data_IF_131412059456
#
_entry.id   IF_131412059456
#
_cell.length_a   1.000
_cell.length_b   1.000
_cell.length_c   1.000
_cell.angle_alpha   90.00
_cell.angle_beta   90.00
_cell.angle_gamma   90.00
#
_symmetry.space_group_name_H-M   'P 1'
#
loop_
_entity.id
_entity.type
_entity.pdbx_description
1 polymer ?
#
# COMPACT_ATOMS: atom_id res chain seq x y z
N UNK A 1 -4.66 -21.72 -17.17
CA UNK A 1 -4.35 -20.29 -17.10
C UNK A 1 -3.18 -20.25 -16.26
N UNK A 2 -2.07 -19.46 -16.27
CA UNK A 2 -1.01 -19.66 -15.52
C UNK A 2 -1.10 -18.31 -14.60
N UNK A 3 -1.79 -17.20 -14.81
CA UNK A 3 -1.66 -15.92 -14.69
C UNK A 3 -3.07 -15.25 -14.32
N UNK A 4 -4.21 -14.94 -13.20
CA UNK A 4 -5.33 -14.01 -13.46
C UNK A 4 -5.09 -12.71 -12.68
N UNK A 5 -5.55 -11.52 -13.81
CA UNK A 5 -5.17 -10.18 -13.55
C UNK A 5 -6.94 -9.96 -13.67
N UNK A 6 -7.31 -9.11 -12.17
CA UNK A 6 -8.73 -8.42 -12.45
C UNK A 6 -8.30 -6.99 -12.41
N UNK A 7 -9.47 -6.45 -12.40
CA UNK A 7 -9.24 -5.14 -12.43
C UNK A 7 -10.91 -4.53 -12.12
N UNK A 8 -11.61 -6.07 -11.51
CA UNK A 8 -12.99 -6.04 -11.02
C UNK A 8 -12.89 -5.60 -9.38
N UNK A 9 -13.83 -4.57 -9.42
CA UNK A 9 -13.58 -3.83 -8.04
C UNK A 9 -15.35 -3.51 -7.85
N UNK A 10 -15.75 -3.46 -6.56
CA UNK A 10 -14.91 -3.91 -5.28
C UNK A 10 -14.60 -5.22 -5.15
N UNK A 11 -13.41 -5.32 -4.44
CA UNK A 11 -12.59 -6.41 -4.83
C UNK A 11 -13.15 -7.14 -3.25
N UNK A 12 -13.15 -6.45 -1.85
CA UNK A 12 -13.77 -6.93 -0.94
C UNK A 12 -15.22 -7.99 -1.19
N UNK A 13 -16.12 -7.23 -2.22
CA UNK A 13 -16.71 -7.81 -2.39
C UNK A 13 -17.22 -9.28 -3.88
N UNK A 14 -16.21 -8.73 -4.40
CA UNK A 14 -16.05 -10.36 -5.94
C UNK A 14 -15.34 -10.99 -6.00
N UNK A 15 -14.01 -10.36 -5.14
CA UNK A 15 -12.46 -10.96 -5.69
C UNK A 15 -12.07 -11.84 -4.77
N UNK A 16 -12.70 -12.16 -3.55
CA UNK A 16 -12.03 -13.59 -2.63
C UNK A 16 -12.65 -14.59 -3.27
N UNK A 17 -13.48 -15.03 -3.69
CA UNK A 17 -14.29 -16.62 -4.59
C UNK A 17 -13.22 -16.97 -6.02
N UNK A 18 -12.60 -15.71 -6.66
CA UNK A 18 -11.37 -15.50 -7.55
C UNK A 18 -10.28 -15.62 -6.91
N UNK A 19 -9.70 -15.23 -5.69
CA UNK A 19 -8.44 -15.32 -5.36
C UNK A 19 -8.40 -16.97 -4.92
N UNK A 20 -9.28 -17.29 -4.22
CA UNK A 20 -9.75 -18.54 -3.79
C UNK A 20 -9.12 -20.13 -5.15
N UNK A 21 -10.23 -19.60 -6.14
CA UNK A 21 -10.12 -20.51 -6.93
C UNK A 21 -8.65 -20.57 -7.77
N UNK A 22 -7.87 -19.17 -7.55
CA UNK A 22 -6.87 -19.03 -8.21
C UNK A 22 -5.63 -20.09 -6.80
N UNK A 23 -5.87 -20.12 -6.17
CA UNK A 23 -5.10 -20.75 -4.97
C UNK A 23 -5.07 -22.57 -5.38
N UNK A 24 -6.43 -22.81 -5.40
CA UNK A 24 -7.15 -24.41 -5.27
C UNK A 24 -6.52 -24.44 -7.30
N UNK A 25 -6.04 -23.73 -8.05
CA UNK A 25 -5.73 -24.10 -9.77
C UNK A 25 -4.14 -23.88 -9.68
N UNK A 26 -3.64 -23.67 -8.85
CA UNK A 26 -2.34 -23.10 -8.96
C UNK A 26 -1.84 -22.11 -9.89
N UNK A 27 -2.74 -21.54 -9.69
CA UNK A 27 -2.56 -19.96 -10.79
C UNK A 27 -2.04 -18.45 -9.80
N UNK A 28 -1.12 -17.79 -10.66
CA UNK A 28 -0.68 -16.45 -9.81
C UNK A 28 -1.88 -15.54 -9.78
N UNK A 29 -1.83 -14.65 -8.90
CA UNK A 29 -3.36 -13.70 -9.03
C UNK A 29 -2.64 -12.08 -9.32
N UNK A 30 -2.58 -11.49 -9.68
CA UNK A 30 -2.82 -10.26 -9.54
C UNK A 30 -3.90 -8.98 -9.74
N UNK A 31 -3.97 -7.63 -8.71
CA UNK A 31 -5.24 -6.92 -8.73
C UNK A 31 -4.41 -5.52 -9.53
N UNK A 32 -5.65 -4.18 -9.02
CA UNK A 32 -5.57 -3.59 -8.84
C UNK A 32 -6.26 -2.77 -7.42
N UNK A 33 -6.44 -3.27 -6.23
CA UNK A 33 -7.06 -3.16 -5.17
C UNK A 33 -6.75 -2.06 -4.59
N UNK A 34 -7.22 -1.48 -3.82
CA UNK A 34 -6.74 0.08 -2.66
C UNK A 34 -7.66 -0.83 -1.20
N UNK A 35 -7.98 -1.75 -1.16
CA UNK A 35 -8.61 -1.89 0.13
C UNK A 35 -7.94 -3.21 0.93
N UNK A 36 -6.95 -2.24 1.81
CA UNK A 36 -6.22 -2.66 2.43
C UNK A 36 -7.00 -4.42 4.04
N UNK A 37 -7.67 -4.01 4.31
CA UNK A 37 -8.58 -4.46 5.27
C UNK A 37 -9.10 -6.31 4.34
N UNK A 38 -8.94 -6.00 2.63
CA UNK A 38 -9.58 -7.10 2.29
C UNK A 38 -8.24 -8.42 1.87
N UNK A 39 -7.07 -7.44 1.55
CA UNK A 39 -5.81 -7.86 1.23
C UNK A 39 -5.34 -8.43 2.88
N UNK A 40 -5.65 -7.71 3.95
CA UNK A 40 -5.79 -8.57 5.16
C UNK A 40 -5.81 -9.98 5.47
N UNK A 41 -7.55 -10.18 5.12
CA UNK A 41 -7.68 -11.29 5.13
C UNK A 41 -7.46 -11.97 4.07
N UNK A 42 -7.10 -11.56 2.38
CA UNK A 42 -6.29 -13.01 1.73
C UNK A 42 -5.41 -13.37 2.40
N UNK A 43 -3.84 -12.21 3.23
CA UNK A 43 -3.04 -12.83 3.45
C UNK A 43 -3.19 -13.82 4.93
N UNK A 44 -4.00 -13.53 5.77
CA UNK A 44 -4.52 -14.38 6.72
C UNK A 44 -4.86 -15.92 6.32
N UNK A 45 -5.84 -15.89 5.06
CA UNK A 45 -6.92 -17.13 5.11
C UNK A 45 -5.21 -17.93 3.84
N UNK A 46 -4.62 -17.31 2.87
CA UNK A 46 -4.12 -18.13 1.48
C UNK A 46 -2.70 -17.89 1.81
N UNK A 47 -1.69 -16.99 2.75
CA UNK A 47 -0.48 -17.26 2.56
C UNK A 47 0.25 -18.08 2.53
N UNK A 48 -0.03 -19.19 3.44
CA UNK A 48 0.90 -20.36 3.34
C UNK A 48 0.71 -21.26 2.63
N UNK A 49 -0.76 -21.42 2.27
CA UNK A 49 -0.85 -22.64 0.79
C UNK A 49 -0.05 -21.57 -0.46
N UNK A 50 -0.28 -20.83 -0.62
CA UNK A 50 0.23 -20.14 -1.63
C UNK A 50 1.21 -20.13 -2.04
N UNK A 51 2.28 -20.10 -1.05
CA UNK A 51 3.86 -20.41 -0.53
C UNK A 51 4.20 -21.55 -0.76
N UNK A 52 3.10 -22.64 -0.03
CA UNK A 52 3.84 -23.58 -0.28
C UNK A 52 3.37 -24.70 -1.88
N UNK A 53 2.84 -24.18 -2.75
CA UNK A 53 2.29 -24.30 -3.92
C UNK A 53 3.59 -23.45 -4.59
N UNK A 54 3.91 -22.52 -4.14
CA UNK A 54 5.10 -21.84 -5.17
C UNK A 54 4.14 -20.74 -6.50
N UNK A 55 2.99 -20.24 -5.54
CA UNK A 55 2.38 -19.19 -6.32
C UNK A 55 2.04 -18.01 -5.64
N UNK A 56 1.93 -16.96 -6.75
CA UNK A 56 2.18 -15.57 -5.91
C UNK A 56 0.79 -14.56 -5.81
N UNK A 57 -0.02 -14.30 -4.72
CA UNK A 57 -0.85 -13.71 -5.02
C UNK A 57 -0.43 -11.73 -4.42
N UNK A 58 -0.75 -11.25 -5.34
CA UNK A 58 0.13 -9.82 -5.36
C UNK A 58 -0.83 -8.77 -5.82
N UNK A 59 -1.84 -8.61 -5.03
CA UNK A 59 -2.53 -7.43 -4.94
C UNK A 59 -2.25 -6.14 -5.05
N UNK A 60 -2.76 -5.50 -5.49
CA UNK A 60 -2.14 -3.31 -5.53
C UNK A 60 -1.59 -3.36 -6.84
N UNK A 61 -1.28 -3.88 -7.34
CA UNK A 61 -0.69 -3.59 -8.72
C UNK A 61 -0.82 -2.47 -9.58
N UNK A 62 -1.71 -1.42 -9.18
CA UNK A 62 -2.53 -0.69 -10.20
C UNK A 62 -1.53 0.10 -10.14
N UNK A 63 -1.64 1.73 -11.00
CA UNK A 63 -1.08 3.15 -10.81
C UNK A 63 -1.65 3.53 -9.65
N UNK A 64 -1.87 3.20 -9.08
CA UNK A 64 -2.27 3.88 -7.54
C UNK A 64 -1.68 3.58 -6.29
N UNK A 65 -1.22 2.30 -6.31
CA UNK A 65 0.31 1.81 -5.65
C UNK A 65 1.60 1.41 -6.21
N UNK A 66 1.43 1.14 -7.82
CA UNK A 66 3.05 0.73 -7.47
C UNK A 66 3.98 1.91 -7.95
N UNK A 67 3.35 3.34 -8.19
CA UNK A 67 4.35 4.56 -8.42
C UNK A 67 5.24 4.51 -6.85
N UNK A 68 4.28 4.95 -6.20
CA UNK A 68 5.21 4.73 -4.50
C UNK A 68 5.78 3.37 -4.00
N UNK A 69 5.61 1.84 -4.05
CA UNK A 69 6.31 0.96 -3.93
C UNK A 69 7.30 0.63 -4.53
N UNK A 70 7.05 0.33 -5.89
CA UNK A 70 8.22 0.56 -6.50
C UNK A 70 9.00 1.66 -7.14
N UNK A 71 8.39 2.77 -6.87
CA UNK A 71 9.57 3.96 -6.65
C UNK A 71 10.52 3.96 -5.51
N UNK A 72 9.73 3.68 -4.45
CA UNK A 72 10.27 3.82 -3.13
C UNK A 72 11.49 2.51 -3.28
N UNK A 73 10.85 1.51 -3.62
CA UNK A 73 12.56 0.60 -3.79
C UNK A 73 13.65 1.09 -4.37
N UNK A 74 13.19 1.81 -6.20
CA UNK A 74 14.13 1.41 -6.61
C UNK A 74 14.79 3.00 -6.53
N UNK A 75 14.04 3.67 -6.23
CA UNK A 75 15.25 5.15 -5.45
C UNK A 75 16.15 4.75 -4.00
N UNK A 76 15.51 3.90 -2.96
CA UNK A 76 16.35 3.14 -2.18
C UNK A 76 17.60 1.90 -2.93
N UNK A 77 17.63 1.66 -4.20
CA UNK A 77 18.05 0.59 -4.33
C UNK A 77 19.23 1.33 -4.90
N UNK A 78 19.14 2.95 -6.35
CA UNK A 78 19.82 3.20 -6.69
C UNK A 78 20.49 4.27 -5.44
N UNK A 79 19.73 4.67 -4.66
CA UNK A 79 20.76 5.68 -3.53
C UNK A 79 22.09 4.79 -2.79
N UNK A 80 21.73 3.49 -2.89
CA UNK A 80 22.45 2.74 -2.54
C UNK A 80 23.58 2.18 -0.84
N UNK A 81 22.40 3.15 -0.24
CA UNK A 81 22.44 3.12 1.23
C UNK A 81 21.70 2.90 1.59
N UNK A 82 21.58 2.76 3.57
CA UNK A 82 20.27 2.60 4.34
C UNK A 82 19.53 3.90 4.14
N UNK A 83 18.45 3.75 4.56
CA UNK A 83 17.52 4.91 4.08
C UNK A 83 16.60 4.83 5.04
N UNK A 84 16.43 5.74 6.12
CA UNK A 84 15.17 5.90 7.27
C UNK A 84 14.08 6.26 7.12
N UNK A 85 13.73 7.66 6.32
CA UNK A 85 12.32 7.46 5.47
C UNK A 85 12.12 7.68 4.27
N UNK A 86 11.65 8.03 3.39
CA UNK A 86 11.00 8.43 2.07
C UNK A 86 9.71 9.00 2.11
N UNK A 87 9.39 9.89 1.43
CA UNK A 87 8.44 10.79 1.38
C UNK A 87 8.30 11.17 0.01
N UNK A 88 7.19 10.58 -0.24
CA UNK A 88 6.50 11.18 -1.79
C UNK A 88 5.26 12.03 -2.24
N UNK A 89 5.77 12.63 -3.14
CA UNK A 89 4.48 14.06 -3.13
C UNK A 89 3.99 13.59 -4.63
N UNK A 90 2.41 13.26 -4.28
CA UNK A 90 1.72 13.64 -6.54
C UNK A 90 0.87 15.01 -6.21
N UNK A 91 1.26 15.03 -7.43
CA UNK A 91 0.71 16.15 -7.99
C UNK A 91 -0.96 15.17 -9.12
N UNK A 92 -1.82 15.41 -8.68
CA UNK A 92 -2.87 14.17 -9.54
C UNK A 92 -3.92 15.37 -10.42
N UNK A 93 -4.28 15.51 -11.58
CA UNK A 93 -4.78 16.16 -12.20
C UNK A 93 -6.06 15.00 -13.18
N UNK A 94 -7.23 15.09 -12.40
CA UNK A 94 -8.30 14.49 -12.70
C UNK A 94 -9.32 14.10 -11.75
N UNK A 95 -10.26 13.09 -12.15
CA UNK A 95 -10.78 13.00 -10.72
C UNK A 95 -11.61 11.52 -10.58
N UNK A 96 -11.75 10.95 -9.42
CA UNK A 96 -12.03 9.62 -9.22
C UNK A 96 -12.98 8.88 -9.80
N UNK A 97 -12.46 7.59 -9.81
CA UNK A 97 -13.70 6.77 -10.78
C UNK A 97 -14.12 6.38 -10.16
N UNK A 98 -15.92 5.73 -10.65
CA UNK A 98 -16.99 5.32 -9.44
C UNK A 98 -16.39 4.05 -8.62
N UNK A 99 -15.79 3.69 -8.81
CA UNK A 99 -14.78 2.14 -8.34
C UNK A 99 -13.93 2.72 -7.01
N UNK A 100 -13.48 3.70 -7.21
CA UNK A 100 -12.71 4.38 -6.23
C UNK A 100 -13.89 5.24 -5.43
N UNK A 101 -14.53 5.63 -6.00
CA UNK A 101 -15.99 6.41 -5.03
C UNK A 101 -16.35 5.27 -3.94
N UNK A 102 -16.52 4.29 -4.33
CA UNK A 102 -17.77 2.84 -3.54
C UNK A 102 -16.69 3.30 -2.82
N UNK A 103 -15.32 2.05 -3.33
CA UNK A 103 -14.12 1.85 -2.25
C UNK A 103 -14.07 3.26 -1.10
N UNK A 104 -14.27 4.35 -1.24
CA UNK A 104 -14.17 5.44 0.14
C UNK A 104 -15.57 5.18 0.87
N UNK A 105 -16.20 4.73 -0.05
CA UNK A 105 -17.28 4.25 1.10
C UNK A 105 -17.63 3.39 2.43
N UNK A 106 -17.30 2.31 1.34
CA UNK A 106 -16.45 0.91 2.33
C UNK A 106 -15.72 1.20 2.94
N UNK A 107 -15.06 2.11 3.28
CA UNK A 107 -13.74 2.19 4.70
C UNK A 107 -14.42 2.44 5.54
N UNK A 108 -15.89 3.50 5.65
CA UNK A 108 -16.21 4.24 6.77
C UNK A 108 -16.84 3.15 7.94
N UNK A 109 -16.32 2.07 8.51
CA UNK A 109 -17.03 1.21 9.05
C UNK A 109 -16.13 0.30 9.79
N UNK A 110 -14.40 0.27 8.82
CA UNK A 110 -13.74 -0.58 9.42
C UNK A 110 -13.25 -0.47 11.24
N UNK A 111 -12.92 -1.68 11.88
CA UNK A 111 -12.14 -1.55 12.66
C UNK A 111 -11.40 -0.86 13.07
N UNK A 112 -10.79 -0.83 14.93
CA UNK A 112 -9.58 -0.27 14.84
C UNK A 112 -8.19 -0.67 14.38
N UNK A 113 -8.47 -2.55 14.17
CA UNK A 113 -7.51 -3.17 13.86
C UNK A 113 -7.24 -2.87 12.39
N UNK A 114 -8.39 -2.69 11.68
CA UNK A 114 -7.76 -2.59 10.22
C UNK A 114 -7.92 -1.23 10.07
N UNK A 115 -7.63 -0.28 10.66
CA UNK A 115 -7.22 0.99 10.48
C UNK A 115 -5.24 0.93 10.85
N UNK A 116 -5.28 0.14 11.35
CA UNK A 116 -3.72 0.30 11.90
C UNK A 116 -2.80 0.31 10.82
N UNK A 117 -2.12 1.39 10.76
CA UNK A 117 -0.72 1.70 9.77
C UNK A 117 -0.12 0.17 9.32
N UNK A 118 0.24 -0.59 9.92
CA UNK A 118 0.58 -1.85 9.44
C UNK A 118 -0.03 -3.09 9.24
N UNK A 119 -1.53 -2.86 9.28
CA UNK A 119 -2.31 -4.03 8.94
C UNK A 119 -1.74 -5.09 7.93
N UNK A 120 -1.34 -4.99 6.82
CA UNK A 120 -0.44 -5.56 6.47
C UNK A 120 1.10 -6.12 6.33
N UNK A 121 1.51 -6.06 7.77
CA UNK A 121 2.81 -6.30 7.88
C UNK A 121 2.51 -7.55 7.97
N UNK A 122 3.66 -8.37 8.36
CA UNK A 122 3.90 -10.02 8.77
C UNK A 122 4.10 -9.72 10.32
N UNK A 123 3.55 -10.21 11.42
CA UNK A 123 3.38 -9.74 12.74
C UNK A 123 4.52 -9.96 13.80
N UNK A 124 4.74 -9.32 14.40
CA UNK A 124 5.68 -8.73 15.47
C UNK A 124 7.11 -8.05 14.98
N UNK A 125 6.76 -7.43 13.40
CA UNK A 125 7.98 -6.63 12.62
C UNK A 125 7.74 -5.06 13.03
N UNK A 126 7.46 -4.88 13.71
CA UNK A 126 7.13 -2.92 14.00
C UNK A 126 7.45 -2.53 15.20
N UNK A 127 8.41 -1.94 15.60
CA UNK A 127 8.77 -1.40 16.51
C UNK A 127 8.17 -0.16 16.94
N UNK A 128 8.10 0.43 18.25
CA UNK A 128 7.09 1.61 18.60
C UNK A 128 7.65 2.50 18.22
N UNK A 129 8.39 2.83 18.08
CA UNK A 129 9.42 4.10 17.32
C UNK A 129 8.91 4.29 15.77
N UNK A 130 8.85 2.92 14.89
CA UNK A 130 8.11 2.78 13.69
C UNK A 130 6.74 3.32 13.69
N UNK A 131 6.06 2.40 15.10
CA UNK A 131 4.63 3.16 14.77
C UNK A 131 4.19 4.34 14.90
N UNK A 132 5.32 5.17 15.91
CA UNK A 132 4.68 6.26 16.33
C UNK A 132 5.14 7.51 14.85
N UNK A 133 6.30 7.27 14.42
CA UNK A 133 6.35 8.17 13.63
C UNK A 133 5.54 7.83 12.10
N UNK A 134 4.50 6.88 11.93
CA UNK A 134 4.15 6.07 10.93
C UNK A 134 2.47 6.43 11.27
N UNK A 135 2.36 7.11 12.11
CA UNK A 135 0.54 7.78 12.31
C UNK A 135 0.12 8.12 11.08
N UNK A 136 -1.02 7.47 11.09
CA UNK A 136 -1.64 8.45 9.69
C UNK A 136 -1.45 9.92 10.74
N UNK A 137 -2.13 10.66 9.55
CA UNK A 137 -1.68 12.40 10.01
C UNK A 137 -2.04 13.13 8.73
N UNK A 138 -2.24 14.41 8.69
CA UNK A 138 -1.72 15.29 7.18
C UNK A 138 -1.53 16.36 8.23
N UNK A 139 -0.13 17.39 7.50
CA UNK A 139 -0.32 18.70 7.46
C UNK A 139 -0.36 19.13 6.63
N UNK A 140 -1.68 20.40 6.33
CA UNK A 140 -1.22 21.51 5.30
C UNK A 140 -0.05 22.33 5.46
N UNK A 141 0.66 22.21 4.82
CA UNK A 141 2.35 22.74 4.52
C UNK A 141 2.51 23.45 3.76
N UNK A 142 4.15 24.17 3.83
CA UNK A 142 4.84 24.04 2.49
C UNK A 142 6.30 23.56 3.35
N UNK A 143 6.78 22.78 1.97
CA UNK A 143 7.61 22.27 2.47
C UNK A 143 9.11 22.59 1.36
N UNK A 144 10.24 23.20 2.49
CA UNK A 144 11.43 23.27 1.70
C UNK A 144 12.27 22.58 0.28
N UNK A 145 12.28 23.13 -0.86
CA UNK A 145 12.70 22.72 -1.90
C UNK A 145 11.36 21.92 -2.59
N UNK A 146 10.24 22.08 -1.90
CA UNK A 146 8.71 21.65 -2.88
C UNK A 146 7.94 22.81 -3.06
N UNK A 147 7.32 22.56 -4.63
CA UNK A 147 6.58 24.03 -5.06
C UNK A 147 5.20 23.58 -4.46
N UNK A 148 4.49 24.87 -4.36
CA UNK A 148 3.03 24.10 -3.56
C UNK A 148 3.06 24.16 -2.19
N UNK A 149 1.41 23.12 -2.12
CA UNK A 149 1.12 22.82 -0.41
C UNK A 149 0.94 21.60 -0.57
N UNK A 150 1.36 21.00 0.78
CA UNK A 150 1.47 19.13 0.53
C UNK A 150 0.26 19.46 1.78
N UNK A 151 -0.92 18.52 1.55
CA UNK A 151 -1.42 17.71 2.39
C UNK A 151 -1.98 16.36 1.94
N UNK A 152 -2.78 15.98 2.67
CA UNK A 152 -3.45 14.31 2.49
C UNK A 152 -3.75 14.29 0.97
N UNK A 153 -2.87 12.91 0.71
CA UNK A 153 -2.63 12.57 -0.61
C UNK A 153 -3.77 11.05 -0.78
N UNK A 154 -4.59 11.16 -2.36
CA UNK A 154 -5.83 10.14 -1.98
C UNK A 154 -5.60 8.88 -1.46
N UNK A 155 -4.52 8.31 -2.04
CA UNK A 155 -4.16 7.00 -1.62
C UNK A 155 -3.34 6.92 -0.84
N UNK A 156 -2.64 7.65 -0.04
CA UNK A 156 -1.75 8.09 1.08
C UNK A 156 -2.23 6.75 1.84
N UNK A 157 -3.67 6.50 2.81
CA UNK A 157 -3.85 5.92 3.22
C UNK A 157 -3.59 4.06 3.24
N UNK A 158 -4.11 3.97 1.82
CA UNK A 158 -3.74 2.60 0.71
C UNK A 158 -2.21 1.99 0.86
N UNK A 159 -1.50 3.23 0.17
CA UNK A 159 -0.14 2.84 -0.04
C UNK A 159 0.75 2.88 0.91
N UNK A 160 0.71 3.69 2.01
CA UNK A 160 1.49 3.68 3.21
C UNK A 160 1.84 1.70 3.56
N UNK A 161 0.63 1.50 3.55
CA UNK A 161 0.33 0.14 4.05
C UNK A 161 1.67 -0.75 3.17
N UNK A 162 0.99 -0.36 1.73
CA UNK A 162 1.75 -1.49 0.94
C UNK A 162 3.39 -1.44 0.92
N UNK A 163 3.88 -0.05 0.88
CA UNK A 163 5.15 0.08 0.95
C UNK A 163 6.11 -0.44 2.35
N UNK A 164 5.18 -0.16 3.50
CA UNK A 164 5.55 -0.90 4.72
C UNK A 164 5.64 -2.20 4.60
N UNK A 165 4.74 -2.79 3.64
CA UNK A 165 4.19 -4.27 4.51
C UNK A 165 5.71 -4.99 3.09
N UNK A 166 6.14 -4.25 1.80
CA UNK A 166 6.99 -4.89 1.21
C UNK A 166 8.53 -4.62 2.03
N UNK A 167 8.42 -3.23 2.34
CA UNK A 167 10.04 -3.27 3.51
C UNK A 167 10.06 -3.87 4.20
N UNK A 168 9.29 -4.44 5.25
CA UNK A 168 9.48 -5.79 6.07
C UNK A 168 9.38 -7.08 5.42
N UNK A 169 9.00 -7.34 4.24
CA UNK A 169 9.50 -8.25 3.50
C UNK A 169 10.92 -8.55 2.99
N UNK A 170 11.01 -7.25 2.18
CA UNK A 170 12.78 -6.73 1.85
C UNK A 170 13.48 -6.92 3.12
N UNK A 171 13.20 -6.62 4.64
CA UNK A 171 13.98 -6.98 5.79
C UNK A 171 13.84 -8.37 6.11
N UNK A 172 12.86 -8.96 6.12
CA UNK A 172 12.70 -10.76 6.53
C UNK A 172 13.83 -11.58 5.21
N UNK A 173 13.85 -10.80 3.93
CA UNK A 173 14.58 -11.20 2.80
C UNK A 173 16.27 -10.98 2.65
N UNK A 174 16.62 -9.94 4.37
CA UNK A 174 17.68 -9.69 4.44
C UNK A 174 18.26 -8.72 3.50
N UNK A 175 17.62 -8.12 3.08
CA UNK A 175 17.77 -6.77 2.11
C UNK A 175 16.83 -5.29 2.25
N UNK A 176 17.02 -4.94 3.87
CA UNK A 176 16.39 -3.87 4.67
C UNK A 176 16.37 -2.57 3.89
N UNK A 177 15.12 -1.96 3.46
CA UNK A 177 15.01 -0.54 3.15
C UNK A 177 16.45 0.69 3.80
N UNK A 178 16.36 0.07 5.31
CA UNK A 178 16.85 0.93 6.89
C UNK A 178 16.37 0.50 7.86
N UNK A 179 17.04 1.01 8.87
CA UNK A 179 16.40 0.84 10.02
C UNK A 179 15.25 1.73 10.51
N UNK A 180 14.36 1.10 11.07
CA UNK A 180 13.26 1.92 11.67
C UNK A 180 12.65 2.58 10.20
N UNK A 181 12.42 2.05 9.13
CA UNK A 181 12.08 2.48 8.02
C UNK A 181 11.03 2.88 7.97
N UNK A 182 10.27 4.07 7.28
CA UNK A 182 9.25 4.83 7.61
C UNK A 182 9.18 5.50 6.31
N UNK A 183 7.60 5.76 5.94
CA UNK A 183 6.94 6.13 4.46
C UNK A 183 6.11 6.87 4.42
N UNK A 184 6.03 7.88 4.16
CA UNK A 184 4.75 9.00 4.11
C UNK A 184 4.55 9.22 2.18
N UNK A 185 3.00 9.51 1.85
CA UNK A 185 2.52 9.56 0.93
C UNK A 185 1.79 11.18 1.11
N UNK A 186 1.93 12.05 0.04
CA UNK A 186 1.59 13.15 0.16
C UNK A 186 0.93 13.94 -1.01
N UNK A 187 -0.05 14.73 -1.24
CA UNK A 187 -0.57 15.80 -2.21
C UNK A 187 -0.01 16.75 -2.12
N UNK A 188 0.10 16.60 -3.58
CA UNK A 188 0.85 18.38 -3.58
C UNK A 188 -0.33 19.55 -4.77
N UNK A 189 -0.20 20.62 -4.18
CA UNK A 189 -1.67 21.32 -4.47
C UNK A 189 -0.58 22.89 -4.65
N UNK A 190 -1.24 23.24 -6.28
CA UNK A 190 -0.76 24.51 -6.35
C UNK A 190 -1.18 25.75 -4.97
N UNK A 191 -2.17 25.40 -4.14
CA UNK A 191 -2.76 26.29 -3.29
C UNK A 191 -3.38 25.70 -2.09
N UNK A 192 -3.06 26.75 -0.99
CA UNK A 192 -3.27 26.15 0.88
C UNK A 192 -5.07 25.61 0.40
N UNK A 193 -6.23 26.23 -0.45
CA UNK A 193 -6.89 25.78 -0.22
C UNK A 193 -6.74 25.00 -0.82
N UNK A 194 -6.65 24.12 -1.72
CA UNK A 194 -6.80 22.94 -2.00
C UNK A 194 -5.98 21.69 -1.61
N UNK A 195 -4.75 22.18 -0.74
CA UNK A 195 -4.69 21.43 -0.14
C UNK A 195 -5.38 20.49 1.52
#
# INVERSE_FOLDING_TARGET
TKVVLSTAGPFARYGSLLVQACVEKEAHYTDITGENHWVRGLIDKHHEEAASKGIRIIPSCGYDSIPSDIGAFFTITQFGKSVSRVDVYHEALGGASGGTTETMFTMDGLSKEMRDPFVLNPKETVSEEQREKSKDGFTIEQIDGVEGWTGMGMMAVANTRVVRRSAALMEQNQKPYGNNFTFGEHGLFSTKRMA
#
